data_IF_232966441391
#
_entry.id   IF_232966441391
#
_cell.length_a   1.000
_cell.length_b   1.000
_cell.length_c   1.000
_cell.angle_alpha   90.00
_cell.angle_beta   90.00
_cell.angle_gamma   90.00
#
_symmetry.space_group_name_H-M   'P 1'
#
loop_
_entity.id
_entity.type
_entity.pdbx_description
1 polymer ?
#
# COMPACT_ATOMS: atom_id res chain seq x y z
N UNK A 1 -3.71 -15.71 4.60
CA UNK A 1 -2.77 -15.86 3.98
C UNK A 1 -2.48 -14.53 2.91
N UNK A 2 -1.39 -14.34 3.25
CA UNK A 2 -1.03 -13.58 1.94
C UNK A 2 -1.26 -13.21 0.69
N UNK A 3 -1.54 -14.69 0.39
CA UNK A 3 -1.50 -15.92 -1.11
C UNK A 3 -3.03 -15.47 -1.49
N UNK A 4 -3.63 -15.92 -0.45
CA UNK A 4 -5.37 -16.54 -0.29
C UNK A 4 -5.76 -14.75 -1.02
N UNK A 5 -5.55 -14.04 -0.37
CA UNK A 5 -5.75 -12.70 -0.17
C UNK A 5 -5.52 -12.08 -2.17
N UNK A 6 -4.36 -12.02 -2.27
CA UNK A 6 -3.62 -11.78 -3.92
C UNK A 6 -4.76 -12.78 -4.76
N UNK A 7 -5.06 -14.32 -4.36
CA UNK A 7 -5.88 -15.13 -5.83
C UNK A 7 -6.98 -14.06 -5.44
N UNK A 8 -8.01 -13.77 -4.67
CA UNK A 8 -8.78 -13.18 -4.16
C UNK A 8 -9.04 -11.86 -4.95
N UNK A 9 -8.35 -11.31 -5.04
CA UNK A 9 -7.82 -9.36 -5.50
C UNK A 9 -7.44 -10.25 -6.72
N UNK A 10 -7.30 -10.71 -7.02
CA UNK A 10 -6.66 -11.31 -8.72
C UNK A 10 -7.75 -12.15 -9.60
N UNK A 11 -9.17 -12.29 -9.13
CA UNK A 11 -9.91 -13.37 -9.27
C UNK A 11 -11.64 -12.30 -9.53
N UNK A 12 -11.30 -10.98 -8.68
CA UNK A 12 -11.98 -9.77 -8.84
C UNK A 12 -11.90 -8.57 -9.02
N UNK A 13 -10.78 -8.36 -9.45
CA UNK A 13 -10.14 -6.81 -9.88
C UNK A 13 -10.32 -6.57 -10.86
N UNK A 14 -11.43 -7.15 -11.85
CA UNK A 14 -12.33 -6.55 -12.82
C UNK A 14 -13.37 -6.16 -12.29
N UNK A 15 -13.74 -6.94 -11.62
CA UNK A 15 -15.05 -6.05 -10.91
C UNK A 15 -15.36 -5.25 -10.06
N UNK A 16 -14.57 -6.03 -9.10
CA UNK A 16 -13.68 -4.39 -7.83
C UNK A 16 -12.56 -4.17 -7.77
N UNK A 17 -12.71 -2.87 -8.75
CA UNK A 17 -11.13 -2.11 -8.91
C UNK A 17 -10.60 -2.03 -8.24
N UNK A 18 -11.30 -1.47 -6.59
CA UNK A 18 -10.96 -0.59 -5.80
C UNK A 18 -11.30 -1.79 -4.42
N UNK A 19 -10.24 -1.00 -3.72
CA UNK A 19 -10.13 -2.13 -2.09
C UNK A 19 -11.11 -2.12 -1.18
N UNK A 20 -11.84 -0.82 -1.30
CA UNK A 20 -12.76 -0.65 -0.59
C UNK A 20 -14.41 -1.34 -0.51
N UNK A 21 -14.33 -1.48 -2.47
CA UNK A 21 -15.30 -2.00 -2.78
C UNK A 21 -15.08 -3.88 -2.36
N UNK A 22 -13.75 -4.17 -2.57
CA UNK A 22 -13.81 -5.61 -2.56
C UNK A 22 -13.90 -6.10 -0.74
N UNK A 23 -13.72 -5.02 0.22
CA UNK A 23 -13.64 -5.37 1.45
C UNK A 23 -15.23 -5.11 1.59
N UNK A 24 -16.06 -4.32 1.10
CA UNK A 24 -17.54 -4.27 1.83
C UNK A 24 -18.27 -5.79 0.94
N UNK A 25 -17.63 -6.29 -0.31
CA UNK A 25 -18.41 -7.63 -0.80
C UNK A 25 -17.99 -8.99 -0.26
N UNK A 26 -16.67 -9.08 0.43
CA UNK A 26 -16.07 -10.09 1.10
C UNK A 26 -15.39 -9.35 2.89
N UNK A 27 -15.76 -9.42 3.29
CA UNK A 27 -15.83 -8.98 4.88
C UNK A 27 -14.64 -9.59 5.27
N UNK A 28 -14.12 -10.66 4.88
CA UNK A 28 -12.98 -11.73 5.26
C UNK A 28 -11.71 -10.91 5.10
N UNK A 29 -11.56 -10.46 3.39
CA UNK A 29 -10.73 -9.57 3.34
C UNK A 29 -10.59 -8.12 4.03
N UNK A 30 -11.41 -7.64 4.18
CA UNK A 30 -11.59 -6.07 5.18
C UNK A 30 -11.22 -6.88 6.45
N UNK A 31 -11.30 -7.86 7.25
CA UNK A 31 -10.48 -8.40 8.60
C UNK A 31 -9.34 -8.43 8.24
N UNK A 32 -8.64 -9.51 7.44
CA UNK A 32 -7.67 -9.39 7.11
C UNK A 32 -6.25 -8.37 6.77
N UNK A 33 -6.95 -7.41 6.18
CA UNK A 33 -6.42 -6.04 5.87
C UNK A 33 -6.07 -5.15 6.51
N UNK A 34 -7.34 -4.95 7.65
CA UNK A 34 -7.06 -3.99 9.05
C UNK A 34 -6.16 -4.96 10.05
N UNK A 35 -5.69 -6.10 10.47
CA UNK A 35 -5.05 -6.74 11.25
C UNK A 35 -3.94 -7.16 10.23
N UNK A 36 -3.81 -7.36 9.48
CA UNK A 36 -2.35 -7.53 8.81
C UNK A 36 -0.94 -7.11 9.06
N UNK A 37 -1.52 -5.25 8.85
CA UNK A 37 0.07 -4.38 9.36
C UNK A 37 -0.90 -3.70 10.07
N UNK A 38 -0.27 -3.28 11.41
CA UNK A 38 -0.68 -2.44 12.20
C UNK A 38 -0.50 -0.91 12.11
N UNK A 39 1.01 -1.14 11.45
CA UNK A 39 1.18 0.38 10.84
C UNK A 39 0.68 1.20 9.70
N UNK A 40 -0.35 0.19 9.17
CA UNK A 40 -1.13 0.62 8.06
C UNK A 40 -1.91 1.41 8.52
N UNK A 41 -2.21 2.71 8.03
CA UNK A 41 -3.43 3.75 8.36
C UNK A 41 -4.41 3.22 7.49
N UNK A 42 -4.88 2.54 6.59
CA UNK A 42 -5.99 1.97 5.85
C UNK A 42 -5.91 0.67 5.26
N UNK A 43 -7.21 0.09 5.02
CA UNK A 43 -6.82 -1.64 4.45
C UNK A 43 -5.99 -1.39 2.94
N UNK A 44 -6.40 -0.12 1.99
CA UNK A 44 -5.64 0.12 0.78
C UNK A 44 -4.26 -0.20 0.58
N UNK A 45 -3.92 0.94 2.23
CA UNK A 45 -2.49 0.56 2.10
C UNK A 45 -1.69 -0.84 2.48
N UNK A 46 -2.29 -1.48 3.51
CA UNK A 46 -1.80 -2.78 3.79
C UNK A 46 -2.68 -3.88 2.04
N UNK A 47 -3.33 -3.46 1.94
CA UNK A 47 -3.27 -4.41 0.42
C UNK A 47 -2.00 -4.18 -0.45
N UNK A 48 -1.62 -2.89 -0.83
CA UNK A 48 -0.26 -2.59 -1.72
C UNK A 48 0.77 -3.00 -1.32
N UNK A 49 1.04 -3.32 -0.09
CA UNK A 49 2.15 -3.56 0.74
C UNK A 49 1.89 -5.24 0.29
N UNK A 50 0.85 -5.69 0.61
CA UNK A 50 0.83 -7.29 0.58
C UNK A 50 0.81 -7.63 -1.02
N UNK A 51 0.38 -7.07 -1.95
CA UNK A 51 0.47 -7.25 -3.38
C UNK A 51 2.01 -6.68 -4.40
N UNK A 52 2.90 -5.94 -3.19
CA UNK A 52 3.72 -5.68 -4.00
C UNK A 52 4.88 -5.81 -2.57
N UNK A 53 4.93 -6.96 -1.92
CA UNK A 53 6.04 -7.32 -0.86
C UNK A 53 6.75 -6.97 0.17
N UNK A 54 5.56 -5.30 0.37
CA UNK A 54 6.84 -4.48 1.60
C UNK A 54 6.27 -5.03 2.76
N UNK A 55 7.51 -5.35 3.38
CA UNK A 55 7.17 -5.98 4.69
C UNK A 55 7.30 -4.39 5.32
N UNK A 56 7.65 -3.55 5.13
CA UNK A 56 8.19 -2.35 5.84
C UNK A 56 7.94 -1.40 5.48
N UNK A 57 7.54 0.04 6.15
CA UNK A 57 7.19 1.18 5.08
C UNK A 57 8.37 1.84 4.83
N UNK A 58 8.89 1.85 3.14
CA UNK A 58 9.93 2.43 2.59
C UNK A 58 10.39 4.06 3.45
N UNK A 59 11.15 4.56 3.56
CA UNK A 59 11.94 5.33 3.67
C UNK A 59 12.37 6.21 3.03
N UNK A 60 12.54 7.98 3.00
CA UNK A 60 13.33 8.83 2.24
C UNK A 60 14.76 8.59 1.97
N UNK A 61 15.39 8.55 1.04
CA UNK A 61 16.44 8.20 0.85
C UNK A 61 17.29 9.44 1.27
N UNK A 62 16.62 10.79 1.53
CA UNK A 62 17.45 11.75 1.81
C UNK A 62 17.81 11.87 3.04
N UNK A 63 16.56 11.94 3.85
CA UNK A 63 16.03 12.24 5.20
C UNK A 63 15.68 11.19 5.90
N UNK A 64 15.52 9.78 5.49
CA UNK A 64 14.72 8.50 6.50
C UNK A 64 13.90 9.21 6.74
N UNK A 65 12.41 9.55 6.78
CA UNK A 65 11.81 10.10 6.92
C UNK A 65 10.67 9.03 6.21
N UNK A 66 9.66 8.66 7.14
CA UNK A 66 8.49 7.32 6.43
C UNK A 66 8.03 8.18 5.45
N UNK A 67 7.84 7.50 4.25
CA UNK A 67 7.22 8.22 3.37
C UNK A 67 5.35 7.93 2.89
N UNK A 68 4.96 8.67 2.69
CA UNK A 68 3.00 8.70 2.95
C UNK A 68 2.57 7.80 1.89
N UNK A 69 1.60 7.10 2.14
CA UNK A 69 1.39 6.26 0.92
C UNK A 69 0.36 7.28 0.00
N UNK A 70 -0.04 6.69 -1.40
CA UNK A 70 -0.32 8.21 -1.78
C UNK A 70 -1.99 6.99 -2.32
N UNK A 71 -1.88 6.07 -3.28
CA UNK A 71 -3.02 5.09 -3.89
C UNK A 71 -2.22 3.99 -4.47
N UNK A 72 -3.63 3.11 -4.60
CA UNK A 72 -3.08 1.79 -5.31
C UNK A 72 -2.06 1.84 -6.24
N UNK A 73 -2.24 2.93 -7.13
CA UNK A 73 -1.86 2.98 -8.33
C UNK A 73 -0.76 4.15 -8.24
N UNK A 74 -0.46 4.46 -7.11
CA UNK A 74 0.73 5.29 -7.26
C UNK A 74 2.16 4.60 -5.92
N UNK A 75 0.79 4.07 -5.00
CA UNK A 75 2.00 3.74 -3.97
C UNK A 75 2.47 4.31 -2.99
N UNK A 76 3.69 3.95 -2.75
CA UNK A 76 4.11 5.31 -1.47
C UNK A 76 4.85 6.55 -2.55
N UNK A 77 4.97 7.53 -2.02
CA UNK A 77 6.08 8.44 -2.98
C UNK A 77 7.51 8.01 -2.77
N UNK A 78 8.15 8.88 -3.84
CA UNK A 78 10.09 8.40 -3.85
C UNK A 78 10.93 9.50 -2.52
N UNK A 79 9.88 10.36 -2.65
CA UNK A 79 10.37 11.27 -1.43
C UNK A 79 9.97 11.90 -0.27
N UNK A 80 10.31 11.96 0.75
CA UNK A 80 9.19 12.80 1.86
C UNK A 80 8.67 14.70 1.23
N UNK A 81 8.95 15.27 0.24
CA UNK A 81 9.25 16.54 0.19
C UNK A 81 9.90 16.49 -1.42
N UNK A 82 9.19 17.87 -1.69
CA UNK A 82 9.79 18.72 -3.26
C UNK A 82 11.52 18.50 -2.57
N UNK A 83 11.94 19.37 -1.66
CA UNK A 83 13.20 19.40 -1.33
C UNK A 83 14.12 18.48 -1.48
N UNK A 84 13.80 17.08 -0.14
CA UNK A 84 14.69 15.93 -0.45
C UNK A 84 14.94 15.82 -1.94
N UNK A 85 13.40 15.58 -3.05
CA UNK A 85 13.41 15.16 -4.51
C UNK A 85 14.74 16.08 -5.26
N UNK A 86 14.64 17.28 -5.15
CA UNK A 86 15.36 18.53 -5.51
C UNK A 86 17.35 17.76 -5.07
N UNK A 87 17.05 17.86 -3.94
CA UNK A 87 18.57 17.68 -3.57
C UNK A 87 18.74 16.33 -3.79
N UNK A 88 18.49 15.30 -4.04
CA UNK A 88 18.80 13.94 -4.89
C UNK A 88 18.99 14.53 -6.55
N UNK A 89 18.47 14.98 -7.01
CA UNK A 89 18.65 15.84 -8.63
C UNK A 89 19.47 16.37 -8.66
N UNK A 90 20.10 16.91 -7.49
CA UNK A 90 20.78 18.14 -7.84
C UNK A 90 22.58 17.66 -7.29
N UNK A 91 22.55 16.47 -7.34
CA UNK A 91 23.69 15.83 -7.28
C UNK A 91 23.94 15.06 -8.68
#
# INVERSE_FOLDING_TARGET
TDNEFIKIYNENKHIYNKIPCLCKHIPDVNLFLISRFNDSHTKVESAYRILHNIEQKPICPVCGKILPFVSMQIGYRTFCCNECKNTEKGK
#
